data_IF_062120692096
#
_entry.id   IF_062120692096
#
_cell.length_a   1.000
_cell.length_b   1.000
_cell.length_c   1.000
_cell.angle_alpha   90.00
_cell.angle_beta   90.00
_cell.angle_gamma   90.00
#
_symmetry.space_group_name_H-M   'P 1'
#
loop_
_entity.id
_entity.type
_entity.pdbx_description
1 polymer ?
#
# COMPACT_ATOMS: atom_id res chain seq x y z
N UNK A 1 -34.43 28.89 -12.86
CA UNK A 1 -35.12 27.28 -12.80
C UNK A 1 -35.68 27.97 -10.98
N UNK A 2 -37.23 28.24 -10.85
CA UNK A 2 -37.22 27.91 -9.59
C UNK A 2 -38.61 26.87 -8.96
N UNK A 3 -38.14 26.15 -8.63
CA UNK A 3 -38.24 24.68 -8.50
C UNK A 3 -39.31 24.91 -7.69
N UNK A 4 -41.13 25.09 -7.35
CA UNK A 4 -41.82 25.54 -6.74
C UNK A 4 -41.80 24.41 -5.20
N UNK A 5 -40.28 24.11 -4.95
CA UNK A 5 -40.13 23.68 -3.68
C UNK A 5 -39.85 24.44 -2.64
N UNK A 6 -39.86 24.34 -0.92
CA UNK A 6 -39.73 24.66 -0.16
C UNK A 6 -37.57 25.11 0.16
N UNK A 7 -37.20 25.97 -0.49
CA UNK A 7 -35.68 26.00 -0.01
C UNK A 7 -35.25 24.83 1.20
N UNK A 8 -35.81 25.46 2.46
CA UNK A 8 -35.62 24.85 3.79
C UNK A 8 -35.61 23.44 3.69
N UNK A 9 -36.79 22.27 3.13
CA UNK A 9 -37.05 21.29 2.36
C UNK A 9 -36.08 20.78 1.97
N UNK A 10 -35.29 21.54 0.97
CA UNK A 10 -34.34 21.13 -0.04
C UNK A 10 -32.99 20.73 0.70
N UNK A 11 -32.55 22.11 1.53
CA UNK A 11 -31.60 21.89 2.52
C UNK A 11 -31.85 21.07 3.27
N UNK A 12 -32.40 20.31 3.94
CA UNK A 12 -32.98 19.36 4.87
C UNK A 12 -32.48 18.41 4.21
N UNK A 13 -33.05 17.61 3.11
CA UNK A 13 -32.74 16.83 2.06
C UNK A 13 -30.87 16.48 2.05
N UNK A 14 -30.47 17.45 1.44
CA UNK A 14 -29.32 17.47 1.26
C UNK A 14 -28.20 17.42 2.47
N UNK A 15 -28.58 17.99 3.71
CA UNK A 15 -27.95 17.67 4.76
C UNK A 15 -28.03 16.08 4.95
N UNK A 16 -29.08 15.45 4.88
CA UNK A 16 -29.29 13.87 4.94
C UNK A 16 -28.33 13.23 4.16
N UNK A 17 -27.87 13.80 3.32
CA UNK A 17 -26.78 12.64 2.03
C UNK A 17 -25.52 13.00 2.22
N UNK A 18 -25.46 14.35 3.11
CA UNK A 18 -23.70 14.87 3.65
C UNK A 18 -23.56 13.48 4.94
N UNK A 19 -22.09 13.27 4.56
CA UNK A 19 -21.33 12.90 5.75
C UNK A 19 -21.66 13.67 7.33
N UNK A 20 -22.14 13.03 8.73
CA UNK A 20 -22.15 14.09 9.43
C UNK A 20 -20.96 15.24 9.55
N UNK A 21 -19.67 14.40 9.88
CA UNK A 21 -18.12 15.63 9.45
C UNK A 21 -18.62 16.55 8.51
N UNK A 22 -18.96 16.54 7.29
CA UNK A 22 -19.33 17.73 6.45
C UNK A 22 -20.18 18.64 7.09
N UNK A 23 -21.21 18.16 7.72
CA UNK A 23 -22.58 18.81 7.92
C UNK A 23 -21.94 19.67 8.94
N UNK A 24 -21.16 19.24 9.97
CA UNK A 24 -21.16 19.98 11.41
C UNK A 24 -20.23 20.97 10.61
N UNK A 25 -18.75 20.33 9.80
CA UNK A 25 -18.08 21.03 9.21
C UNK A 25 -18.49 22.63 8.37
N UNK A 26 -19.65 22.60 7.85
CA UNK A 26 -20.03 23.92 7.53
C UNK A 26 -21.05 24.33 8.62
N UNK A 27 -21.67 23.39 9.31
CA UNK A 27 -22.54 24.35 10.63
C UNK A 27 -21.92 25.02 11.13
N UNK A 28 -20.46 24.88 11.80
CA UNK A 28 -19.92 25.32 12.96
C UNK A 28 -18.90 26.72 12.04
N UNK A 29 -18.64 26.68 10.97
CA UNK A 29 -18.56 27.89 10.21
C UNK A 29 -18.37 29.12 11.03
N UNK A 30 -17.62 30.19 11.59
CA UNK A 30 -17.15 31.52 11.96
C UNK A 30 -18.55 32.59 10.62
N UNK A 31 -18.71 32.10 10.04
CA UNK A 31 -19.38 33.03 8.80
C UNK A 31 -20.98 33.20 8.81
N UNK A 32 -21.66 32.55 10.07
CA UNK A 32 -22.52 31.99 10.16
C UNK A 32 -23.23 30.67 9.41
N UNK A 33 -24.56 30.28 9.26
CA UNK A 33 -25.28 29.39 9.07
C UNK A 33 -25.55 29.45 7.48
N UNK A 34 -25.57 28.49 6.43
CA UNK A 34 -25.76 28.81 5.11
C UNK A 34 -27.18 28.56 5.56
N UNK A 35 -27.94 29.83 4.28
CA UNK A 35 -29.43 29.78 4.51
C UNK A 35 -30.00 29.33 3.05
N UNK A 36 -29.41 29.27 1.81
CA UNK A 36 -29.63 28.90 0.64
C UNK A 36 -29.14 27.46 0.15
N UNK A 37 -29.91 26.81 -0.03
CA UNK A 37 -29.12 25.72 -1.05
C UNK A 37 -27.87 25.88 -1.94
N UNK A 38 -28.03 26.90 -2.44
CA UNK A 38 -26.71 27.13 -3.20
C UNK A 38 -25.48 27.11 -2.74
N UNK A 39 -25.56 27.78 -1.32
CA UNK A 39 -24.15 28.35 -0.05
C UNK A 39 -24.07 27.00 0.21
N UNK A 40 -24.94 26.17 0.36
CA UNK A 40 -24.57 24.45 1.63
C UNK A 40 -24.14 23.75 0.13
N UNK A 41 -24.25 23.83 -1.09
CA UNK A 41 -23.87 23.31 -2.14
C UNK A 41 -22.24 23.64 -2.50
N UNK A 42 -22.18 25.04 -2.49
CA UNK A 42 -20.80 25.54 -2.31
C UNK A 42 -19.72 24.99 -1.62
N UNK A 43 -20.11 25.13 0.04
CA UNK A 43 -19.45 24.77 1.07
C UNK A 43 -19.33 23.22 1.04
N UNK A 44 -20.27 22.51 0.64
CA UNK A 44 -20.04 20.92 0.94
C UNK A 44 -18.78 20.68 -0.22
N UNK A 45 -18.84 20.93 -1.82
CA UNK A 45 -17.47 21.13 -2.67
C UNK A 45 -16.47 21.21 -1.87
N UNK A 46 -16.62 22.44 -1.39
CA UNK A 46 -15.08 22.99 -1.06
C UNK A 46 -14.44 22.27 -0.25
N UNK A 47 -15.28 21.49 1.15
CA UNK A 47 -14.29 21.20 2.40
C UNK A 47 -14.96 19.52 2.33
N UNK A 48 -15.24 19.28 0.88
CA UNK A 48 -15.23 17.92 0.61
C UNK A 48 -13.55 17.69 -0.53
N UNK A 49 -14.07 18.92 -1.18
CA UNK A 49 -12.25 18.84 -1.70
C UNK A 49 -10.77 19.34 -1.10
N UNK A 50 -11.22 19.97 -0.03
CA UNK A 50 -9.98 19.98 1.16
C UNK A 50 -9.69 18.74 1.71
N UNK A 51 -11.15 17.94 1.93
CA UNK A 51 -11.22 16.45 2.73
C UNK A 51 -9.98 15.37 1.88
N UNK A 52 -10.50 15.27 0.32
CA UNK A 52 -9.75 14.84 -0.73
C UNK A 52 -8.04 15.22 -0.80
N UNK A 53 -8.00 16.14 -0.39
CA UNK A 53 -6.48 16.60 -0.75
C UNK A 53 -5.76 16.64 0.68
N UNK A 54 -6.37 16.40 1.94
CA UNK A 54 -5.67 16.53 2.93
C UNK A 54 -5.43 15.48 2.71
N UNK A 55 -6.20 14.01 2.61
CA UNK A 55 -6.14 12.47 2.75
C UNK A 55 -5.15 12.17 1.55
N UNK A 56 -4.59 12.86 0.05
CA UNK A 56 -3.98 12.59 -0.30
C UNK A 56 -2.71 12.69 0.01
N UNK A 57 -2.20 14.30 0.70
CA UNK A 57 -1.07 14.19 1.35
C UNK A 57 -0.65 13.33 2.48
N UNK A 58 -1.41 13.11 2.72
CA UNK A 58 -1.34 11.81 4.05
C UNK A 58 -0.64 10.69 3.72
N UNK A 59 -1.26 10.22 2.38
CA UNK A 59 -0.74 9.21 1.85
C UNK A 59 0.32 9.38 1.11
N UNK A 60 0.51 10.70 0.81
CA UNK A 60 2.60 10.97 0.11
C UNK A 60 2.88 11.05 1.11
N UNK A 61 2.70 11.27 2.78
CA UNK A 61 3.52 11.41 3.92
C UNK A 61 3.64 10.02 4.57
N UNK A 62 2.45 9.06 4.59
CA UNK A 62 3.04 7.48 4.85
C UNK A 62 3.85 7.12 3.79
N UNK A 63 3.69 7.44 2.72
CA UNK A 63 4.26 6.64 1.97
C UNK A 63 6.34 7.20 1.60
N UNK A 64 6.35 8.51 2.28
CA UNK A 64 7.71 8.87 2.85
C UNK A 64 8.01 8.33 3.57
N UNK A 65 7.36 8.80 4.99
CA UNK A 65 7.61 8.07 6.40
C UNK A 65 8.48 6.75 6.35
N UNK A 66 8.23 5.21 5.38
CA UNK A 66 9.07 4.04 5.34
C UNK A 66 9.88 4.60 4.41
N UNK A 67 10.53 5.69 4.19
CA UNK A 67 11.89 6.22 3.64
C UNK A 67 12.44 6.95 5.18
N UNK A 68 12.51 5.75 6.04
CA UNK A 68 13.39 6.76 6.96
C UNK A 68 14.83 6.44 6.45
N UNK A 69 15.52 7.88 6.36
CA UNK A 69 17.23 7.49 6.34
C UNK A 69 17.48 6.68 7.21
N UNK A 70 18.37 5.67 6.86
CA UNK A 70 19.48 4.34 7.62
C UNK A 70 19.90 4.89 8.19
N UNK A 71 19.71 6.20 9.66
CA UNK A 71 21.01 6.27 10.00
C UNK A 71 21.56 5.12 11.00
N UNK A 72 22.75 5.05 10.59
CA UNK A 72 22.98 3.93 10.83
C UNK A 72 24.10 4.21 12.77
N UNK A 73 23.13 3.75 13.16
CA UNK A 73 23.35 3.93 14.82
C UNK A 73 24.13 2.89 14.79
N UNK A 74 25.39 2.69 15.29
CA UNK A 74 26.03 1.27 15.42
C UNK A 74 25.56 1.14 17.03
N UNK A 75 24.26 0.65 17.41
CA UNK A 75 24.63 -0.42 18.66
C UNK A 75 24.62 -1.89 18.52
N UNK A 76 25.56 -1.53 19.42
CA UNK A 76 26.16 -3.55 19.04
C UNK A 76 25.10 -4.29 20.36
N UNK A 77 24.04 -4.48 19.29
CA UNK A 77 23.04 -5.31 20.27
C UNK A 77 22.76 -6.69 19.54
N UNK A 78 23.12 -7.59 20.63
CA UNK A 78 23.70 -9.20 20.04
C UNK A 78 21.75 -9.50 19.95
N UNK A 79 21.68 -9.65 18.74
CA UNK A 79 20.59 -9.74 18.61
C UNK A 79 20.78 -11.68 17.68
N UNK A 80 20.13 -12.56 18.13
CA UNK A 80 20.42 -14.08 18.15
C UNK A 80 19.87 -13.84 15.97
N UNK A 81 20.08 -14.39 15.52
CA UNK A 81 19.86 -14.39 14.30
C UNK A 81 18.87 -15.81 14.08
N UNK A 82 17.69 -15.60 14.38
CA UNK A 82 16.27 -16.24 13.87
C UNK A 82 16.30 -16.11 12.40
N UNK A 83 16.67 -17.30 11.79
CA UNK A 83 16.19 -17.45 10.41
C UNK A 83 14.79 -17.11 10.24
N UNK A 84 14.13 -15.88 9.45
CA UNK A 84 13.00 -15.10 9.55
C UNK A 84 12.44 -16.30 8.61
N UNK A 85 11.04 -15.93 8.36
CA UNK A 85 10.38 -17.34 7.31
C UNK A 85 11.03 -17.16 5.78
N UNK A 86 11.70 -18.36 5.68
CA UNK A 86 11.88 -18.23 4.43
C UNK A 86 10.96 -18.87 3.30
N UNK A 87 10.75 -18.29 1.90
CA UNK A 87 10.24 -18.68 1.05
C UNK A 87 10.30 -20.22 0.73
N UNK A 88 9.05 -20.74 0.19
CA UNK A 88 8.66 -21.98 -0.11
C UNK A 88 9.92 -22.44 -0.61
N UNK A 89 10.62 -21.87 -1.77
CA UNK A 89 11.89 -22.19 -2.70
C UNK A 89 12.70 -22.36 -1.62
N UNK A 90 13.45 -21.36 -0.44
CA UNK A 90 14.24 -21.82 0.11
C UNK A 90 14.34 -22.83 0.81
N UNK A 91 12.97 -23.13 1.11
CA UNK A 91 12.54 -24.19 2.61
C UNK A 91 12.88 -25.58 1.53
N UNK A 92 12.65 -25.58 0.26
CA UNK A 92 13.44 -26.73 -0.45
C UNK A 92 14.86 -27.23 -0.47
N UNK A 93 15.46 -26.10 -1.14
CA UNK A 93 16.84 -26.18 -1.12
C UNK A 93 17.51 -25.98 0.52
N UNK A 94 17.06 -26.04 1.64
CA UNK A 94 17.40 -26.58 2.52
C UNK A 94 17.05 -27.78 3.15
N UNK A 95 15.93 -28.34 2.90
CA UNK A 95 15.77 -29.62 2.77
C UNK A 95 16.56 -30.56 1.99
N UNK A 96 16.65 -30.37 0.70
CA UNK A 96 17.08 -31.00 -0.46
C UNK A 96 18.93 -30.91 0.16
N UNK A 97 20.10 -30.24 0.89
CA UNK A 97 20.68 -30.17 1.05
C UNK A 97 21.06 -30.56 2.43
N UNK A 98 20.22 -31.12 3.63
CA UNK A 98 20.10 -30.69 4.44
C UNK A 98 21.09 -30.05 5.38
N UNK A 99 20.33 -29.09 5.55
CA UNK A 99 20.85 -27.90 6.23
C UNK A 99 19.76 -27.55 7.57
N UNK A 100 20.80 -27.12 8.82
CA UNK A 100 19.69 -26.63 9.86
C UNK A 100 18.84 -25.54 9.63
N UNK A 101 17.31 -25.13 9.68
CA UNK A 101 16.64 -24.25 10.05
C UNK A 101 17.38 -23.26 11.28
N UNK A 102 18.12 -23.75 12.24
CA UNK A 102 18.52 -23.10 13.09
C UNK A 102 19.90 -22.41 13.03
N UNK A 103 20.79 -23.37 12.60
CA UNK A 103 22.56 -22.40 12.77
C UNK A 103 22.70 -22.80 10.98
N UNK A 104 22.38 -23.27 10.23
CA UNK A 104 22.60 -23.29 8.46
C UNK A 104 23.55 -24.10 8.04
N UNK A 105 24.17 -25.14 8.90
CA UNK A 105 25.24 -25.85 8.78
C UNK A 105 24.47 -27.14 8.43
N UNK A 106 25.43 -28.13 7.30
CA UNK A 106 24.87 -29.10 6.59
C UNK A 106 24.69 -30.24 7.69
N UNK A 107 24.29 -31.10 7.71
CA UNK A 107 24.69 -33.10 7.90
C UNK A 107 23.72 -32.99 9.15
N UNK A 108 22.80 -32.17 9.46
CA UNK A 108 21.50 -32.09 10.38
C UNK A 108 20.45 -31.11 10.73
N UNK A 109 19.38 -31.68 10.98
CA UNK A 109 17.68 -30.50 10.79
C UNK A 109 17.77 -29.59 12.49
N UNK A 110 17.34 -29.05 12.37
CA UNK A 110 16.89 -28.20 13.74
C UNK A 110 16.34 -29.48 14.77
N UNK A 111 15.97 -30.31 14.75
CA UNK A 111 16.11 -31.00 15.38
C UNK A 111 17.18 -32.02 16.10
N UNK A 112 18.19 -32.21 15.62
CA UNK A 112 19.51 -32.91 15.66
C UNK A 112 20.66 -31.72 16.20
N UNK A 113 19.84 -30.22 15.93
CA UNK A 113 21.36 -29.71 16.09
C UNK A 113 22.24 -29.73 17.65
N UNK A 114 23.52 -29.52 17.37
CA UNK A 114 24.18 -29.66 18.17
C UNK A 114 24.35 -28.17 19.30
N UNK A 115 24.09 -27.28 18.56
CA UNK A 115 24.00 -26.33 19.60
C UNK A 115 22.70 -25.69 19.94
N UNK A 116 21.96 -26.83 20.39
CA UNK A 116 20.94 -26.74 20.91
C UNK A 116 20.66 -26.32 22.50
N UNK A 117 20.33 -24.88 22.38
CA UNK A 117 20.61 -24.54 23.80
C UNK A 117 22.27 -23.30 23.97
N UNK A 118 22.66 -23.27 22.92
CA UNK A 118 24.41 -22.09 23.11
C UNK A 118 24.37 -21.22 21.94
N UNK A 119 24.25 -20.24 22.10
CA UNK A 119 24.35 -19.50 20.90
C UNK A 119 25.72 -18.67 20.36
N UNK A 120 26.21 -20.03 19.53
CA UNK A 120 27.23 -19.76 18.26
C UNK A 120 26.79 -18.85 17.55
N UNK A 121 27.63 -17.55 17.24
CA UNK A 121 28.08 -16.31 16.23
C UNK A 121 28.20 -17.42 15.14
N UNK A 122 27.53 -17.33 14.03
CA UNK A 122 28.20 -17.34 12.83
C UNK A 122 27.38 -16.48 11.82
N UNK A 123 28.46 -16.20 10.69
CA UNK A 123 28.18 -15.07 9.82
C UNK A 123 27.05 -15.76 8.76
N UNK A 124 25.89 -15.12 8.72
CA UNK A 124 25.24 -15.06 7.49
C UNK A 124 25.82 -15.18 5.96
N UNK A 125 25.97 -16.64 5.17
CA UNK A 125 25.85 -16.33 3.57
C UNK A 125 25.36 -15.03 3.45
N UNK A 126 25.70 -13.66 2.80
CA UNK A 126 25.17 -12.64 1.98
C UNK A 126 24.71 -12.94 0.73
N UNK A 127 23.31 -13.57 0.51
CA UNK A 127 22.97 -14.12 -0.70
C UNK A 127 22.08 -12.41 -0.85
N UNK A 128 22.67 -11.79 -2.31
CA UNK A 128 22.61 -10.65 -2.36
C UNK A 128 20.30 -10.45 -2.49
N UNK A 129 19.75 -9.57 -2.55
CA UNK A 129 18.18 -9.42 -2.19
C UNK A 129 17.91 -9.45 -3.70
N UNK A 130 17.09 -10.22 -4.10
CA UNK A 130 16.64 -10.15 -5.65
C UNK A 130 16.27 -8.90 -5.75
N UNK A 131 16.93 -8.01 -6.71
CA UNK A 131 16.62 -6.60 -7.16
C UNK A 131 15.50 -6.32 -7.55
N UNK A 132 14.51 -5.84 -6.63
CA UNK A 132 13.26 -5.01 -6.88
C UNK A 132 13.28 -3.96 -8.00
N UNK A 133 12.92 -4.57 -9.26
CA UNK A 133 12.84 -3.45 -10.59
C UNK A 133 12.04 -2.06 -10.28
N UNK A 134 12.46 -0.98 -10.77
CA UNK A 134 11.93 0.43 -10.20
C UNK A 134 10.35 0.13 -11.24
N UNK A 135 9.91 0.84 -10.76
CA UNK A 135 7.92 0.82 -11.54
C UNK A 135 8.21 1.55 -13.27
N UNK A 136 9.47 2.39 -13.59
CA UNK A 136 9.75 2.21 -14.98
C UNK A 136 10.36 1.09 -15.62
N UNK A 137 11.10 0.04 -14.73
CA UNK A 137 11.60 -1.13 -15.33
C UNK A 137 10.65 -1.72 -15.73
N UNK A 138 9.62 -2.17 -14.61
CA UNK A 138 8.52 -3.10 -14.38
C UNK A 138 7.32 -2.18 -15.61
N UNK A 139 7.52 -1.13 -15.86
CA UNK A 139 6.36 -0.50 -17.06
C UNK A 139 7.18 -0.97 -18.37
N UNK A 140 8.51 -1.06 -18.72
CA UNK A 140 9.33 -1.62 -19.54
C UNK A 140 9.21 -2.81 -20.07
N UNK A 141 9.07 -3.38 -19.07
CA UNK A 141 9.40 -5.21 -19.47
C UNK A 141 7.60 -5.47 -19.59
N UNK A 142 6.65 -5.06 -18.85
CA UNK A 142 5.37 -5.00 -19.33
C UNK A 142 4.89 -4.93 -21.25
N UNK A 143 5.49 -3.50 -20.91
CA UNK A 143 5.13 -2.91 -22.29
C UNK A 143 6.20 -3.95 -23.74
N UNK A 144 7.45 -4.40 -22.90
CA UNK A 144 8.08 -5.34 -24.13
C UNK A 144 7.42 -6.88 -24.08
N UNK A 145 6.49 -7.43 -23.06
CA UNK A 145 5.98 -8.71 -23.05
C UNK A 145 4.64 -8.54 -24.35
N UNK A 146 4.15 -7.06 -24.20
CA UNK A 146 2.79 -6.67 -24.80
C UNK A 146 3.35 -6.88 -26.29
N UNK A 147 5.01 -6.29 -26.74
CA UNK A 147 5.05 -6.14 -27.96
C UNK A 147 5.57 -7.09 -28.84
N UNK A 148 5.42 -8.21 -28.21
CA UNK A 148 5.77 -9.73 -28.33
C UNK A 148 5.41 -10.43 -28.04
N UNK A 149 3.84 -10.27 -28.34
CA UNK A 149 2.14 -10.82 -28.63
C UNK A 149 1.90 -10.95 -29.82
N UNK A 150 1.52 -11.72 -29.97
CA UNK A 150 1.23 -11.83 -32.05
C UNK A 150 -0.53 -10.28 -32.05
N UNK A 151 -0.24 -9.96 -32.56
CA UNK A 151 -1.73 -8.76 -33.48
C UNK A 151 -2.66 -9.56 -33.06
N UNK A 152 -2.91 -10.59 -33.43
CA UNK A 152 -4.68 -11.59 -32.48
C UNK A 152 -4.41 -11.34 -31.21
N UNK A 153 -3.34 -11.53 -30.15
CA UNK A 153 -3.05 -11.58 -28.61
C UNK A 153 -3.91 -9.95 -28.21
N UNK A 154 -3.34 -9.25 -29.14
CA UNK A 154 -3.21 -7.68 -28.43
C UNK A 154 -4.61 -7.46 -29.41
N UNK A 155 -4.95 -7.43 -30.47
CA UNK A 155 -6.59 -7.32 -30.51
C UNK A 155 -7.68 -7.89 -29.50
N UNK A 156 -7.24 -9.03 -29.13
CA UNK A 156 -8.24 -9.85 -27.83
C UNK A 156 -8.27 -8.81 -27.00
N UNK A 157 -6.57 -8.53 -25.72
CA UNK A 157 -6.75 -7.93 -25.11
C UNK A 157 -7.01 -6.21 -25.17
N UNK A 158 -7.48 -5.82 -26.55
CA UNK A 158 -8.09 -4.86 -26.56
C UNK A 158 -9.76 -4.81 -26.70
N UNK A 159 -9.78 -5.81 -26.98
CA UNK A 159 -11.57 -6.17 -27.27
C UNK A 159 -11.87 -6.26 -25.29
N UNK A 160 -11.47 -6.57 -24.86
CA UNK A 160 -11.72 -7.02 -23.34
C UNK A 160 -11.84 -5.69 -22.66
N UNK A 161 -10.87 -4.66 -23.42
CA UNK A 161 -10.69 -3.67 -22.47
C UNK A 161 -11.72 -2.52 -22.53
N UNK A 162 -12.46 -2.95 -23.92
CA UNK A 162 -13.48 -2.45 -24.55
C UNK A 162 -14.98 -2.79 -23.54
N UNK A 163 -15.13 -3.92 -23.45
CA UNK A 163 -16.25 -4.92 -22.83
C UNK A 163 -16.34 -4.30 -20.86
N UNK A 164 -15.08 -4.48 -19.81
CA UNK A 164 -15.13 -4.02 -18.74
C UNK A 164 -14.62 -2.53 -18.65
N UNK A 165 -15.83 -1.76 -19.26
CA UNK A 165 -15.80 -0.36 -18.66
C UNK A 165 -14.93 0.04 -17.51
N UNK A 166 -14.04 0.68 -17.64
CA UNK A 166 -13.46 1.49 -16.38
C UNK A 166 -13.78 2.84 -16.47
#
# INVERSE_FOLDING_TARGET
METGYDDEALIKFFKEGLPESLVNKIMLRTDGVPETLNEWFELAIRYNNQYKFAMAQKKKQIGRELVKPKITRKTKETTIGKIGPLSESDRWDYLAQGKCFRCAKLGHISKECPSRGQTSILPKPRMEPPKKLSARETFTKIKTMVLDQTMEDQKKIFDLMGEEGF
#
